data_IF_451476488947
#
_entry.id   IF_451476488947
#
_cell.length_a   1.000
_cell.length_b   1.000
_cell.length_c   1.000
_cell.angle_alpha   90.00
_cell.angle_beta   90.00
_cell.angle_gamma   90.00
#
_symmetry.space_group_name_H-M   'P 1'
#
loop_
_entity.id
_entity.type
_entity.pdbx_description
1 polymer ?
#
# COMPACT_ATOMS: atom_id res chain seq x y z
N UNK A 1 27.86 33.89 14.01
CA UNK A 1 27.02 33.86 13.38
C UNK A 1 26.45 32.31 12.97
N UNK A 2 27.71 31.97 12.04
CA UNK A 2 27.73 30.80 11.01
C UNK A 2 26.99 29.65 11.74
N UNK A 3 27.32 29.48 13.98
CA UNK A 3 26.56 28.31 14.12
C UNK A 3 24.81 28.46 14.32
N UNK A 4 24.33 29.56 15.14
CA UNK A 4 23.36 29.84 15.19
C UNK A 4 22.29 29.74 13.70
N UNK A 5 22.77 29.46 12.32
CA UNK A 5 22.05 29.95 11.57
C UNK A 5 22.07 27.68 11.04
N UNK A 6 23.36 26.76 10.89
CA UNK A 6 23.76 25.70 10.92
C UNK A 6 22.03 25.19 11.92
N UNK A 7 21.98 25.71 12.97
CA UNK A 7 20.86 25.21 14.13
C UNK A 7 19.43 25.21 13.70
N UNK A 8 19.40 26.82 13.10
CA UNK A 8 18.19 27.17 12.54
C UNK A 8 17.35 26.07 10.98
N UNK A 9 18.15 25.65 10.63
CA UNK A 9 18.58 25.23 8.94
C UNK A 9 18.02 23.58 9.48
N UNK A 10 18.77 23.49 10.57
CA UNK A 10 18.31 21.82 11.25
C UNK A 10 17.20 21.41 11.77
N UNK A 11 17.10 22.83 12.65
CA UNK A 11 15.69 22.53 13.38
C UNK A 11 14.26 22.58 12.24
N UNK A 12 14.44 23.54 11.33
CA UNK A 12 13.50 23.63 10.09
C UNK A 12 13.48 22.10 9.58
N UNK A 13 14.33 21.55 9.43
CA UNK A 13 14.29 20.32 8.86
C UNK A 13 13.78 19.12 9.59
N UNK A 14 14.21 19.49 10.63
CA UNK A 14 13.40 18.24 11.66
C UNK A 14 11.94 18.68 11.65
N UNK A 15 11.48 19.90 11.77
CA UNK A 15 10.33 20.16 12.00
C UNK A 15 9.36 19.97 10.85
N UNK A 16 10.17 20.18 9.46
CA UNK A 16 9.98 19.54 7.96
C UNK A 16 9.66 17.98 8.11
N UNK A 17 10.12 17.65 8.51
CA UNK A 17 10.37 15.53 8.73
C UNK A 17 9.02 15.49 9.73
N UNK A 18 9.04 15.66 10.97
CA UNK A 18 7.80 15.59 11.78
C UNK A 18 6.38 15.88 10.92
N UNK A 19 6.41 17.08 10.54
CA UNK A 19 5.29 17.42 9.91
C UNK A 19 4.74 16.62 8.78
N UNK A 20 5.50 15.80 7.52
CA UNK A 20 5.75 15.32 6.60
C UNK A 20 5.37 13.70 7.35
N UNK A 21 5.86 13.38 8.48
CA UNK A 21 5.64 12.12 9.09
C UNK A 21 4.03 12.10 9.59
N UNK A 22 3.69 13.33 10.37
CA UNK A 22 2.13 13.47 10.97
C UNK A 22 0.92 13.52 9.46
N UNK A 23 1.51 14.13 8.24
CA UNK A 23 0.68 14.56 7.27
C UNK A 23 0.45 13.10 6.63
N UNK A 24 1.39 12.60 6.58
CA UNK A 24 1.13 10.86 5.84
C UNK A 24 1.34 9.69 6.78
N UNK A 25 0.88 9.90 7.62
CA UNK A 25 0.49 8.77 8.42
C UNK A 25 -1.14 8.00 8.15
N UNK A 26 -0.76 6.81 7.84
CA UNK A 26 -1.94 5.87 7.15
C UNK A 26 -3.19 5.61 8.06
N UNK A 27 -4.29 5.78 7.70
CA UNK A 27 -6.04 5.86 8.31
C UNK A 27 -6.05 4.20 8.47
N UNK A 28 -5.57 3.09 7.73
CA UNK A 28 -5.50 1.84 8.07
C UNK A 28 -4.28 1.12 8.04
N UNK A 29 -4.39 -0.49 9.06
CA UNK A 29 -3.46 -0.86 8.98
C UNK A 29 -2.64 -1.46 8.14
N UNK A 30 -1.23 -1.97 7.60
CA UNK A 30 -1.21 -3.00 6.57
C UNK A 30 -2.03 -4.13 6.72
N UNK A 31 -2.42 -4.70 7.72
CA UNK A 31 -3.39 -5.59 7.69
C UNK A 31 -4.88 -5.59 7.18
N UNK A 32 -5.44 -4.29 7.60
CA UNK A 32 -6.44 -4.60 7.65
C UNK A 32 -7.02 -3.55 5.76
N UNK A 33 -5.98 -3.47 5.29
CA UNK A 33 -5.65 -3.51 4.00
C UNK A 33 -5.72 -4.12 3.29
N UNK A 34 -4.84 -5.76 3.83
CA UNK A 34 -4.77 -6.60 3.30
C UNK A 34 -6.04 -8.10 3.28
N UNK A 35 -6.34 -7.27 4.19
CA UNK A 35 -8.55 -8.30 4.14
C UNK A 35 -9.13 -7.27 3.54
N UNK A 36 -9.20 -5.79 3.04
CA UNK A 36 -9.85 -5.10 2.07
C UNK A 36 -9.68 -5.91 0.41
N UNK A 37 -8.09 -6.11 0.46
CA UNK A 37 -7.81 -6.58 -1.15
C UNK A 37 -7.93 -7.69 -1.40
N UNK A 38 -8.51 -8.70 -0.12
CA UNK A 38 -8.96 -10.15 -0.63
C UNK A 38 -10.29 -10.41 -0.60
N UNK A 39 -11.09 -9.33 0.07
CA UNK A 39 -12.44 -9.10 -0.20
C UNK A 39 -12.96 -8.51 -1.56
N UNK A 40 -11.81 -7.53 -2.41
CA UNK A 40 -12.15 -6.93 -3.33
C UNK A 40 -11.88 -8.03 -4.53
N UNK A 41 -10.56 -8.28 -4.71
CA UNK A 41 -10.07 -9.31 -5.61
C UNK A 41 -11.30 -10.22 -6.37
N UNK A 42 -11.75 -9.92 -7.34
CA UNK A 42 -12.78 -10.58 -8.15
C UNK A 42 -12.26 -11.99 -8.43
N UNK A 43 -12.89 -13.15 -7.50
CA UNK A 43 -12.54 -14.50 -7.73
C UNK A 43 -13.35 -15.32 -8.32
N UNK A 44 -13.58 -16.04 -9.61
CA UNK A 44 -14.08 -16.81 -9.68
C UNK A 44 -14.68 -17.87 -9.60
N UNK A 45 -15.58 -18.61 -10.05
CA UNK A 45 -15.87 -19.74 -9.03
C UNK A 45 -15.22 -20.97 -9.35
N UNK A 46 -14.63 -21.87 -8.12
CA UNK A 46 -13.46 -22.60 -8.07
C UNK A 46 -12.64 -22.31 -7.79
N UNK A 47 -12.75 -21.05 -7.92
CA UNK A 47 -10.70 -20.26 -7.19
C UNK A 47 -10.75 -20.14 -6.22
N UNK A 48 -9.49 -20.12 -5.37
CA UNK A 48 -9.31 -19.78 -3.92
C UNK A 48 -8.14 -19.22 -4.25
N UNK A 49 -7.99 -18.13 -3.05
CA UNK A 49 -7.03 -17.09 -2.64
C UNK A 49 -5.99 -17.70 -2.06
N UNK A 50 -4.69 -18.20 -2.50
CA UNK A 50 -3.57 -18.70 -1.90
C UNK A 50 -2.88 -18.41 -1.41
N UNK A 51 -2.32 -16.94 -1.82
CA UNK A 51 -1.35 -16.09 -1.18
C UNK A 51 -1.78 -14.58 -1.11
N UNK A 52 -1.52 -13.80 -0.62
CA UNK A 52 -1.80 -12.12 -0.50
C UNK A 52 -0.07 -11.81 0.02
N UNK A 53 0.56 -10.75 -1.06
CA UNK A 53 1.21 -10.29 -0.67
C UNK A 53 1.45 -9.19 -0.64
N UNK A 54 1.85 -7.76 -0.37
CA UNK A 54 1.84 -6.94 -0.07
C UNK A 54 3.26 -6.02 0.08
N UNK A 55 3.29 -4.52 -0.75
CA UNK A 55 4.29 -4.12 -0.32
C UNK A 55 3.63 -2.33 0.27
N UNK A 56 4.13 -1.77 1.23
CA UNK A 56 3.77 -0.15 1.31
C UNK A 56 4.84 0.60 0.19
N UNK A 57 4.15 1.13 -0.33
CA UNK A 57 5.09 2.31 -1.46
C UNK A 57 4.63 3.84 -0.54
N UNK A 58 5.49 4.18 0.31
CA UNK A 58 5.69 5.65 0.77
C UNK A 58 6.63 6.50 0.29
N UNK A 59 6.04 7.59 -0.51
CA UNK A 59 6.81 8.66 -0.94
C UNK A 59 7.06 9.40 0.07
N UNK A 60 8.12 10.17 0.81
CA UNK A 60 8.32 11.15 1.70
C UNK A 60 8.98 12.24 1.10
N UNK A 61 9.32 12.06 -0.36
CA UNK A 61 9.66 12.95 -1.00
C UNK A 61 8.76 14.01 -1.81
N UNK A 62 7.46 13.52 -2.07
CA UNK A 62 5.95 13.57 -2.94
C UNK A 62 4.97 13.59 -1.35
N UNK A 63 4.49 14.79 -2.05
CA UNK A 63 3.17 15.20 -1.22
C UNK A 63 2.20 14.26 -1.73
N UNK A 64 2.41 12.77 -1.58
CA UNK A 64 1.08 11.77 -2.41
C UNK A 64 0.76 11.01 -0.81
N UNK A 65 0.03 10.55 -0.95
CA UNK A 65 -0.93 9.43 0.18
C UNK A 65 -0.56 8.21 -0.17
N UNK A 66 0.00 7.45 1.13
CA UNK A 66 0.50 6.17 1.11
C UNK A 66 -0.02 5.31 0.25
N UNK A 67 0.36 4.30 -0.34
CA UNK A 67 -0.63 3.59 -1.08
C UNK A 67 -0.11 2.13 -0.74
N UNK A 68 -1.14 1.26 -0.15
CA UNK A 68 -0.43 -0.42 0.07
C UNK A 68 -0.62 -0.83 -1.74
N UNK A 69 -0.14 -1.88 -1.94
CA UNK A 69 0.02 -2.50 -3.16
C UNK A 69 -0.13 -4.02 -2.81
N UNK A 70 -0.95 -5.13 -3.71
CA UNK A 70 -1.18 -5.98 -3.20
C UNK A 70 -1.12 -6.85 -4.54
N UNK A 71 -0.15 -7.91 -3.97
CA UNK A 71 -0.15 -8.78 -5.41
C UNK A 71 -1.17 -10.29 -4.88
N UNK A 72 -2.38 -10.47 -5.05
CA UNK A 72 -3.21 -12.14 -4.72
C UNK A 72 -3.08 -12.85 -5.84
N UNK A 73 -2.79 -13.79 -5.28
CA UNK A 73 -2.62 -15.26 -6.03
C UNK A 73 -3.64 -16.26 -6.01
N UNK A 74 -4.66 -16.29 -6.87
CA UNK A 74 -6.03 -17.00 -6.73
C UNK A 74 -5.71 -18.65 -7.82
N UNK A 75 -5.76 -19.54 -6.90
CA UNK A 75 -5.76 -20.98 -7.75
C UNK A 75 -6.82 -21.68 -7.60
N UNK A 76 -6.72 -22.16 -8.51
CA UNK A 76 -7.80 -23.59 -8.97
C UNK A 76 -7.39 -24.97 -8.92
N UNK A 77 -7.99 -25.98 -8.36
CA UNK A 77 -7.37 -27.64 -8.39
C UNK A 77 -8.39 -28.47 -9.31
N UNK A 78 -9.55 -28.24 -9.08
CA UNK A 78 -10.56 -29.03 -9.65
C UNK A 78 -10.23 -29.60 -11.48
N UNK A 79 -9.99 -28.98 -11.94
CA UNK A 79 -10.02 -29.21 -13.37
C UNK A 79 -8.67 -28.58 -14.19
N UNK A 80 -7.26 -29.48 -12.92
CA UNK A 80 -6.17 -28.99 -13.44
C UNK A 80 -5.28 -27.62 -12.62
N UNK A 81 -4.17 -27.50 -12.88
CA UNK A 81 -3.71 -26.36 -11.78
C UNK A 81 -3.96 -25.04 -12.58
N UNK A 82 -4.55 -24.12 -12.57
CA UNK A 82 -4.80 -23.12 -13.00
C UNK A 82 -4.32 -21.73 -11.71
N UNK A 83 -3.69 -20.84 -11.93
CA UNK A 83 -2.93 -19.74 -11.13
C UNK A 83 -4.02 -18.61 -12.21
N UNK A 84 -3.77 -17.47 -10.79
CA UNK A 84 -4.36 -15.81 -11.34
C UNK A 84 -3.82 -15.10 -10.19
N UNK A 85 -2.99 -14.37 -10.69
CA UNK A 85 -2.39 -13.06 -9.91
C UNK A 85 -3.49 -11.86 -10.29
N UNK A 86 -3.19 -10.93 -9.32
CA UNK A 86 -4.06 -9.57 -9.13
C UNK A 86 -3.24 -8.84 -8.80
N UNK A 87 -3.28 -7.78 -9.00
CA UNK A 87 -2.62 -6.26 -8.21
C UNK A 87 -4.39 -5.72 -8.16
N UNK A 88 -4.06 -5.32 -6.72
CA UNK A 88 -4.66 -4.42 -5.83
C UNK A 88 -3.98 -3.26 -5.24
N UNK A 89 -4.02 -2.58 -5.45
CA UNK A 89 -3.61 -0.98 -4.92
C UNK A 89 -4.48 -0.58 -4.28
N UNK A 90 -4.13 -0.11 -2.82
CA UNK A 90 -5.34 0.39 -1.76
C UNK A 90 -4.75 2.09 -1.33
N UNK A 91 -5.26 3.04 -1.56
CA UNK A 91 -5.49 4.60 -0.34
C UNK A 91 -5.54 4.25 1.04
N UNK A 92 -4.11 4.13 1.22
CA UNK A 92 -3.79 3.90 2.68
C UNK A 92 -4.61 5.03 3.72
N UNK A 93 -5.09 6.29 3.15
CA UNK A 93 -5.48 7.54 3.80
C UNK A 93 -7.07 7.16 3.91
N UNK A 94 -7.55 7.03 2.77
CA UNK A 94 -9.47 7.22 1.95
C UNK A 94 -9.78 5.80 2.54
N UNK A 95 -8.74 4.54 2.46
CA UNK A 95 -9.24 3.36 2.47
C UNK A 95 -9.74 2.84 0.89
N UNK A 96 -9.65 3.45 -0.16
CA UNK A 96 -10.12 3.25 -1.46
C UNK A 96 -9.49 2.47 -2.22
N UNK A 97 -9.82 1.82 -3.16
CA UNK A 97 -9.70 0.49 -3.94
C UNK A 97 -8.97 1.67 -5.14
N UNK A 98 -7.93 2.27 -5.55
CA UNK A 98 -7.18 3.05 -6.26
C UNK A 98 -7.12 1.68 -7.56
N UNK A 99 -6.78 0.90 -7.50
CA UNK A 99 -7.05 0.18 -8.78
C UNK A 99 -6.91 -1.76 -8.77
N UNK A 100 -7.36 -2.23 -9.30
CA UNK A 100 -7.27 -3.55 -9.70
C UNK A 100 -7.32 -4.37 -10.89
N UNK A 101 -6.41 -5.12 -10.98
CA UNK A 101 -5.52 -5.88 -12.35
C UNK A 101 -5.66 -6.93 -12.18
N UNK A 102 -5.75 -7.61 -13.17
CA UNK A 102 -5.20 -9.69 -13.16
C UNK A 102 -3.85 -9.43 -14.20
N UNK A 103 -3.31 -10.07 -13.93
CA UNK A 103 -2.01 -9.85 -14.54
C UNK A 103 -1.39 -11.79 -14.84
N UNK A 104 -1.61 -11.94 -15.99
CA UNK A 104 -1.89 -13.10 -16.09
C UNK A 104 0.24 -13.58 -16.47
#
# INVERSE_FOLDING_TARGET
>A
MKERFILRIGFCLLAYLIALSIFNKPSISFEEAAQIAEKVTPISDGYHISQISGRNNWSFLFATNPVYRFNVIAIKTESGFQHREYKVEIDAKTKEVVEIKEIN
#
